data_IF_605641955721
#
_entry.id   IF_605641955721
#
_cell.length_a   1.000
_cell.length_b   1.000
_cell.length_c   1.000
_cell.angle_alpha   90.00
_cell.angle_beta   90.00
_cell.angle_gamma   90.00
#
_symmetry.space_group_name_H-M   'P 1'
#
loop_
_entity.id
_entity.type
_entity.pdbx_description
1 polymer ?
#
# COMPACT_ATOMS: atom_id res chain seq x y z
N UNK A 1 -23.59 -24.66 -23.58
CA UNK A 1 -23.05 -23.37 -22.52
C UNK A 1 -22.30 -23.33 -21.71
N UNK A 2 -21.11 -22.64 -22.37
CA UNK A 2 -19.86 -22.06 -21.98
C UNK A 2 -20.11 -21.38 -20.10
N UNK A 3 -19.48 -22.37 -19.30
CA UNK A 3 -19.56 -22.00 -18.34
C UNK A 3 -18.11 -21.10 -18.71
N UNK A 4 -18.28 -20.02 -18.48
CA UNK A 4 -17.53 -18.60 -18.09
C UNK A 4 -17.20 -18.99 -16.54
N UNK A 5 -16.26 -19.44 -16.15
CA UNK A 5 -16.02 -19.71 -14.40
C UNK A 5 -15.59 -18.15 -14.34
N UNK A 6 -16.91 -17.80 -13.49
CA UNK A 6 -17.25 -16.52 -12.29
C UNK A 6 -16.15 -16.96 -11.79
N UNK A 7 -14.16 -16.61 -12.29
CA UNK A 7 -13.33 -16.30 -10.87
C UNK A 7 -14.45 -15.91 -9.55
N UNK A 8 -14.42 -16.56 -8.95
CA UNK A 8 -14.60 -15.60 -7.26
C UNK A 8 -13.77 -14.87 -6.78
N UNK A 9 -13.60 -13.63 -7.48
CA UNK A 9 -12.33 -12.86 -6.55
C UNK A 9 -12.51 -13.21 -5.02
N UNK A 10 -11.87 -14.09 -4.66
CA UNK A 10 -11.54 -14.16 -3.76
C UNK A 10 -10.21 -12.89 -3.17
N UNK A 11 -10.67 -12.11 -2.68
CA UNK A 11 -10.18 -10.94 -1.90
C UNK A 11 -9.72 -10.89 -0.79
N UNK A 12 -7.88 -11.21 -1.07
CA UNK A 12 -7.52 -11.45 -0.02
C UNK A 12 -7.55 -10.49 1.36
N UNK A 13 -8.20 -11.16 2.27
CA UNK A 13 -8.06 -9.68 3.78
C UNK A 13 -6.68 -9.63 4.03
N UNK A 14 -6.53 -8.59 4.91
CA UNK A 14 -4.82 -7.95 5.35
C UNK A 14 -4.44 -9.69 6.07
N UNK A 15 -5.48 -10.27 7.04
CA UNK A 15 -4.75 -11.47 7.81
C UNK A 15 -4.12 -12.55 6.66
N UNK A 16 -5.19 -12.59 5.83
CA UNK A 16 -4.47 -13.56 4.51
C UNK A 16 -3.56 -12.96 4.29
N UNK A 17 -2.89 -12.04 4.01
CA UNK A 17 -1.30 -11.64 3.42
C UNK A 17 -0.84 -11.97 4.62
N UNK A 18 -1.19 -11.62 5.45
CA UNK A 18 0.22 -12.13 6.69
C UNK A 18 0.49 -12.86 6.41
N UNK A 19 -0.67 -14.15 6.59
CA UNK A 19 -1.10 -15.17 7.07
C UNK A 19 0.61 -15.61 5.36
N UNK A 20 -0.07 -15.69 4.66
CA UNK A 20 0.99 -16.01 3.42
C UNK A 20 2.35 -15.53 3.33
N UNK A 21 2.40 -14.61 3.80
CA UNK A 21 3.89 -14.09 3.98
C UNK A 21 5.04 -14.66 5.08
N UNK A 22 4.22 -14.81 6.39
CA UNK A 22 4.84 -15.79 7.34
C UNK A 22 5.27 -17.45 6.64
N UNK A 23 4.42 -17.70 5.81
CA UNK A 23 4.36 -18.96 5.19
C UNK A 23 5.40 -19.03 4.18
N UNK A 24 5.77 -18.01 3.37
CA UNK A 24 6.84 -17.97 2.15
C UNK A 24 7.97 -17.34 2.66
N UNK A 25 8.42 -17.48 3.37
CA UNK A 25 9.47 -16.31 3.98
C UNK A 25 10.14 -14.98 4.61
N UNK A 26 8.65 -14.69 4.64
CA UNK A 26 8.55 -12.70 4.97
C UNK A 26 8.12 -12.19 4.49
N UNK A 27 7.49 -11.06 4.20
CA UNK A 27 7.73 -10.05 3.42
C UNK A 27 8.92 -9.42 2.67
N UNK A 28 8.82 -9.27 1.37
CA UNK A 28 10.34 -8.88 1.22
C UNK A 28 10.82 -7.43 1.30
N UNK A 29 11.51 -6.66 1.41
CA UNK A 29 11.91 -5.59 1.95
C UNK A 29 11.50 -4.54 1.06
N UNK A 30 11.42 -4.51 -0.27
CA UNK A 30 10.28 -4.01 -1.61
C UNK A 30 8.57 -3.70 -1.33
N UNK A 31 8.09 -4.54 0.04
CA UNK A 31 6.98 -4.89 -0.02
C UNK A 31 6.97 -4.01 1.17
N UNK A 32 7.64 -4.19 1.96
CA UNK A 32 7.52 -3.25 3.19
C UNK A 32 7.40 -2.11 2.92
N UNK A 33 8.39 -1.49 2.16
CA UNK A 33 8.97 0.37 1.79
C UNK A 33 7.85 0.36 1.10
N UNK A 34 6.88 -0.03 0.01
CA UNK A 34 5.83 0.35 -0.52
C UNK A 34 4.80 0.46 0.59
N UNK A 35 4.53 -0.66 1.38
CA UNK A 35 3.74 -0.48 2.29
C UNK A 35 3.61 0.68 3.61
N UNK A 36 4.54 0.60 3.83
CA UNK A 36 5.15 1.86 4.47
C UNK A 36 5.09 3.64 3.69
N UNK A 37 5.48 3.71 2.54
CA UNK A 37 5.08 4.40 1.92
C UNK A 37 4.03 4.90 1.58
N UNK A 38 2.96 3.96 1.21
CA UNK A 38 1.66 4.28 1.32
C UNK A 38 0.79 4.55 2.56
N UNK A 39 1.61 4.02 3.81
CA UNK A 39 0.48 4.43 4.77
C UNK A 39 1.06 5.95 5.51
N UNK A 40 2.31 6.43 4.75
CA UNK A 40 2.58 7.43 5.13
C UNK A 40 1.71 8.59 4.32
N UNK A 41 1.86 8.32 2.88
CA UNK A 41 0.95 9.29 2.13
C UNK A 41 -0.69 9.49 2.51
N UNK A 42 -0.85 8.45 3.10
CA UNK A 42 -2.42 8.48 3.75
C UNK A 42 -2.54 9.17 5.11
N UNK A 43 -1.68 9.14 6.06
CA UNK A 43 -0.94 10.19 7.00
C UNK A 43 -0.71 11.42 6.92
N UNK A 44 -0.05 11.77 5.78
CA UNK A 44 0.30 12.90 5.12
C UNK A 44 -0.85 13.88 4.77
N UNK A 45 -1.81 12.98 3.88
CA UNK A 45 -2.68 13.77 3.28
C UNK A 45 -4.13 13.61 4.12
N UNK A 46 -4.38 12.79 5.91
CA UNK A 46 -4.98 13.39 6.79
C UNK A 46 -4.84 14.23 7.37
N UNK A 47 -3.47 14.99 7.21
CA UNK A 47 -3.65 16.17 8.07
C UNK A 47 -2.75 17.15 7.43
N UNK A 48 -3.84 18.53 7.44
CA UNK A 48 -3.74 19.58 6.99
C UNK A 48 -2.11 20.22 6.88
N UNK A 49 -1.04 19.87 8.03
CA UNK A 49 -0.12 20.50 8.56
C UNK A 49 0.90 19.88 7.48
N UNK A 50 0.56 18.84 7.62
CA UNK A 50 1.72 16.78 7.21
C UNK A 50 1.17 17.49 5.58
N UNK A 51 0.33 17.92 5.32
CA UNK A 51 0.51 18.16 3.32
C UNK A 51 0.87 19.51 3.20
N UNK A 52 0.62 20.08 3.77
CA UNK A 52 1.27 21.29 3.65
C UNK A 52 2.94 21.89 3.38
N UNK A 53 3.52 20.85 4.36
CA UNK A 53 4.81 20.56 4.53
C UNK A 53 5.15 19.93 3.22
N UNK A 54 4.62 18.76 2.85
CA UNK A 54 4.93 17.69 2.12
C UNK A 54 4.78 18.47 1.00
N UNK A 55 4.19 19.13 0.43
CA UNK A 55 3.42 20.34 -0.69
C UNK A 55 4.97 21.48 -0.70
N UNK A 56 5.72 21.63 0.22
CA UNK A 56 6.29 23.02 0.01
C UNK A 56 7.71 22.29 -0.20
N UNK A 57 7.96 21.15 0.70
CA UNK A 57 9.54 20.36 0.08
C UNK A 57 9.12 19.97 -1.20
N UNK A 58 8.24 18.90 -1.90
CA UNK A 58 7.61 18.80 -3.30
C UNK A 58 8.31 20.17 -3.95
N UNK A 59 7.64 21.07 -3.69
CA UNK A 59 8.19 22.40 -4.30
C UNK A 59 9.41 22.94 -4.29
N UNK A 60 10.32 22.32 -3.10
CA UNK A 60 11.73 23.07 -3.31
C UNK A 60 12.71 22.07 -3.77
N UNK A 61 12.41 20.50 -4.21
CA UNK A 61 13.23 19.63 -4.61
C UNK A 61 13.01 19.60 -6.34
N UNK A 62 11.86 20.40 -6.63
CA UNK A 62 11.78 20.44 -8.56
C UNK A 62 12.12 22.03 -8.49
N UNK A 63 13.26 22.44 -8.14
CA UNK A 63 13.54 23.95 -8.57
C UNK A 63 15.10 23.54 -8.58
#
# INVERSE_FOLDING_TARGET
>A
MNNLATKSSQILTSSDIENLARRFGGKSDDYIEIMNTQKNQKTINKYALLKEIDDAIKTTNNK
#
